data_IF_002699443896
#
_entry.id   IF_002699443896
#
_cell.length_a   1.000
_cell.length_b   1.000
_cell.length_c   1.000
_cell.angle_alpha   90.00
_cell.angle_beta   90.00
_cell.angle_gamma   90.00
#
_symmetry.space_group_name_H-M   'P 1'
#
loop_
_entity.id
_entity.type
_entity.pdbx_description
1 polymer ?
#
# COMPACT_ATOMS: atom_id res chain seq x y z
N UNK A 1 -6.52 -28.04 -7.69
CA UNK A 1 -7.78 -26.65 -7.10
C UNK A 1 -7.00 -26.42 -6.08
N UNK A 2 -7.17 -24.76 -5.58
CA UNK A 2 -6.61 -23.88 -4.40
C UNK A 2 -7.49 -24.79 -3.24
N UNK A 3 -7.07 -24.66 -2.15
CA UNK A 3 -7.64 -24.60 -1.16
C UNK A 3 -7.78 -23.37 -0.35
N UNK A 4 -9.36 -22.73 0.60
CA UNK A 4 -9.21 -21.99 1.89
C UNK A 4 -8.55 -22.32 2.77
N UNK A 5 -8.04 -21.27 2.99
CA UNK A 5 -7.82 -21.78 4.59
C UNK A 5 -7.92 -20.08 5.51
N UNK A 6 -7.56 -20.11 6.72
CA UNK A 6 -7.98 -18.87 7.38
C UNK A 6 -6.34 -19.04 7.95
N UNK A 7 -5.60 -18.06 8.46
CA UNK A 7 -4.35 -17.32 9.18
C UNK A 7 -4.81 -16.87 10.41
N UNK A 8 -5.38 -17.06 11.11
CA UNK A 8 -5.23 -16.37 12.48
C UNK A 8 -4.53 -14.91 12.33
N UNK A 9 -5.29 -13.52 13.22
CA UNK A 9 -4.69 -12.42 13.19
C UNK A 9 -5.08 -12.43 14.86
N UNK A 10 -4.03 -13.02 15.73
CA UNK A 10 -4.04 -13.08 17.06
C UNK A 10 -3.60 -11.89 17.73
N UNK A 11 -2.94 -10.58 17.15
CA UNK A 11 -2.73 -9.18 17.97
C UNK A 11 -3.74 -8.40 17.42
N UNK A 12 -5.46 -9.20 16.76
CA UNK A 12 -6.38 -8.16 17.01
C UNK A 12 -7.49 -8.87 17.97
N UNK A 13 -8.05 -7.88 18.92
CA UNK A 13 -9.21 -8.23 20.00
C UNK A 13 -10.75 -7.73 19.09
N UNK A 14 -11.56 -8.96 19.28
CA UNK A 14 -11.55 -9.89 19.05
C UNK A 14 -10.35 -10.55 18.17
N UNK A 15 -9.66 -11.94 18.19
CA UNK A 15 -9.04 -12.23 17.18
C UNK A 15 -10.02 -12.36 15.88
N UNK A 16 -8.90 -11.97 14.59
CA UNK A 16 -9.73 -11.99 13.54
C UNK A 16 -9.06 -12.99 12.70
N UNK A 17 -9.67 -13.46 11.43
CA UNK A 17 -9.13 -14.43 10.39
C UNK A 17 -8.93 -13.71 9.32
N UNK A 18 -7.59 -14.22 8.27
CA UNK A 18 -7.35 -13.89 7.01
C UNK A 18 -7.52 -14.95 6.61
N UNK A 19 -8.74 -14.42 5.54
CA UNK A 19 -9.02 -16.02 4.35
C UNK A 19 -8.08 -15.76 3.66
N UNK A 20 -7.81 -16.62 2.81
CA UNK A 20 -6.56 -17.14 1.51
C UNK A 20 -6.97 -18.37 0.85
N UNK A 21 -7.20 -17.97 -0.54
CA UNK A 21 -6.91 -18.79 -1.73
C UNK A 21 -5.99 -18.74 -2.26
N UNK A 22 -4.89 -19.68 -2.34
CA UNK A 22 -3.74 -19.98 -2.73
C UNK A 22 -3.80 -20.14 -4.35
N UNK A 23 -4.46 -19.29 -5.28
CA UNK A 23 -5.02 -19.07 -6.27
C UNK A 23 -4.21 -19.15 -8.02
N UNK A 24 -2.84 -19.27 -6.99
CA UNK A 24 -1.31 -19.17 -7.94
C UNK A 24 -1.02 -20.23 -8.92
N UNK A 25 -2.12 -21.16 -8.20
CA UNK A 25 -1.83 -22.61 -9.31
C UNK A 25 -3.44 -22.92 -10.16
N UNK A 26 -3.81 -22.19 -9.98
CA UNK A 26 -5.24 -21.83 -11.27
C UNK A 26 -5.35 -22.06 -12.57
N UNK A 27 -5.49 -22.48 -12.83
CA UNK A 27 -5.79 -22.44 -15.12
C UNK A 27 -5.27 -21.41 -15.55
N UNK A 28 -6.24 -19.96 -14.67
CA UNK A 28 -5.74 -19.21 -15.45
C UNK A 28 -4.68 -18.07 -15.00
N UNK A 29 -3.99 -18.81 -14.20
CA UNK A 29 -2.69 -18.50 -13.87
C UNK A 29 -1.48 -17.66 -14.49
N UNK A 30 -1.53 -18.74 -15.70
CA UNK A 30 -0.92 -17.65 -16.96
C UNK A 30 -1.26 -16.36 -17.66
N UNK A 31 -2.79 -16.56 -17.98
CA UNK A 31 -2.98 -15.02 -18.35
C UNK A 31 -3.40 -14.54 -17.06
N UNK A 32 -3.45 -14.69 -16.24
CA UNK A 32 -3.26 -13.50 -14.85
C UNK A 32 -2.03 -12.95 -14.62
N UNK A 33 -0.88 -13.81 -15.20
CA UNK A 33 0.69 -13.03 -15.00
C UNK A 33 1.00 -12.17 -16.01
N UNK A 34 0.87 -12.54 -17.29
CA UNK A 34 0.48 -11.77 -18.61
C UNK A 34 -0.16 -10.63 -18.48
N UNK A 35 -1.39 -10.65 -17.71
CA UNK A 35 -2.18 -9.34 -17.12
C UNK A 35 -1.51 -8.36 -16.51
N UNK A 36 -0.69 -9.22 -15.16
CA UNK A 36 -0.01 -8.32 -14.02
C UNK A 36 0.91 -7.64 -14.70
N UNK A 37 1.58 -8.63 -15.45
CA UNK A 37 2.98 -8.00 -16.66
C UNK A 37 2.50 -6.54 -16.90
N UNK A 38 1.26 -6.50 -18.16
CA UNK A 38 1.00 -5.63 -18.94
C UNK A 38 0.44 -4.54 -17.93
N UNK A 39 -0.09 -4.28 -16.45
CA UNK A 39 -0.99 -3.81 -15.82
C UNK A 39 0.57 -2.79 -15.05
N UNK A 40 1.45 -3.93 -15.09
CA UNK A 40 2.67 -2.47 -13.72
C UNK A 40 3.33 -1.33 -14.48
N UNK A 41 3.16 -1.25 -15.87
CA UNK A 41 3.83 0.32 -16.42
C UNK A 41 2.53 1.37 -15.82
N UNK A 42 1.24 0.87 -16.19
CA UNK A 42 0.12 1.72 -15.58
C UNK A 42 0.14 2.13 -14.22
N UNK A 43 0.47 0.81 -13.18
CA UNK A 43 0.49 1.14 -12.34
C UNK A 43 1.56 2.17 -11.21
N UNK A 44 2.66 2.02 -11.94
CA UNK A 44 3.93 2.65 -11.97
C UNK A 44 3.80 4.08 -12.36
N UNK A 45 2.87 4.52 -13.24
CA UNK A 45 2.69 6.22 -13.46
C UNK A 45 1.60 6.92 -12.52
N UNK A 46 1.09 6.01 -12.00
CA UNK A 46 -0.57 6.68 -11.03
C UNK A 46 0.41 7.62 -10.34
N UNK A 47 0.34 9.03 -10.16
CA UNK A 47 0.64 9.90 -8.73
C UNK A 47 0.67 9.47 -7.20
N UNK A 48 -0.61 9.13 -6.96
CA UNK A 48 -0.79 8.63 -5.35
C UNK A 48 -0.31 7.41 -5.13
N UNK A 49 -0.14 6.16 -5.73
CA UNK A 49 0.21 5.05 -5.65
C UNK A 49 2.05 5.15 -5.15
N UNK A 50 1.92 4.63 -3.45
CA UNK A 50 2.94 4.29 -2.84
C UNK A 50 3.88 3.06 -3.94
N UNK A 51 5.23 3.54 -3.64
CA UNK A 51 5.75 2.14 -4.41
C UNK A 51 6.51 1.67 -2.97
N UNK A 52 6.53 2.02 -1.84
CA UNK A 52 7.22 1.68 -0.67
C UNK A 52 7.87 2.75 0.04
N UNK A 53 8.19 2.43 1.34
CA UNK A 53 8.74 3.26 1.92
C UNK A 53 10.10 4.65 1.54
N UNK A 54 10.89 3.89 0.88
CA UNK A 54 12.01 4.95 0.36
C UNK A 54 11.00 5.91 -1.12
N UNK A 55 10.24 5.63 -1.57
CA UNK A 55 9.27 6.82 -2.11
C UNK A 55 8.31 7.49 -1.52
N UNK A 56 8.03 6.86 -0.63
CA UNK A 56 6.91 7.61 0.61
C UNK A 56 7.49 8.51 0.67
N UNK A 57 9.13 8.72 1.65
CA UNK A 57 9.83 9.75 2.26
C UNK A 57 10.38 10.40 1.02
N UNK A 58 10.83 10.32 -0.21
CA UNK A 58 10.80 11.11 -0.97
C UNK A 58 9.83 12.16 -1.48
N UNK A 59 8.45 11.77 -1.42
CA UNK A 59 7.26 12.98 -1.79
C UNK A 59 7.24 13.37 -0.68
N UNK A 60 7.34 12.68 0.76
CA UNK A 60 7.08 13.79 2.06
C UNK A 60 7.86 14.80 2.75
N UNK A 61 9.04 14.53 2.12
CA UNK A 61 10.16 15.54 2.67
C UNK A 61 10.07 16.73 1.89
N UNK A 62 9.44 16.84 0.92
CA UNK A 62 9.45 17.88 0.30
C UNK A 62 8.15 19.16 0.77
N UNK A 63 7.17 18.27 1.39
CA UNK A 63 6.07 18.99 2.22
C UNK A 63 7.23 20.22 2.85
N UNK A 64 6.71 21.52 2.90
CA UNK A 64 7.09 23.07 3.31
C UNK A 64 5.59 23.49 4.10
N UNK A 65 5.90 24.38 5.36
CA UNK A 65 4.73 25.15 5.96
C UNK A 65 5.51 26.25 6.96
N UNK A 66 4.69 27.31 7.12
CA UNK A 66 5.58 28.75 7.84
C UNK A 66 5.18 27.87 9.08
N UNK A 67 6.02 28.27 10.16
CA UNK A 67 6.60 27.90 11.59
C UNK A 67 4.81 27.84 12.35
N UNK A 68 4.46 29.19 12.06
CA UNK A 68 2.74 29.62 12.40
C UNK A 68 2.03 28.55 11.97
N UNK A 69 2.09 28.08 11.12
CA UNK A 69 0.99 27.00 10.53
C UNK A 69 1.22 25.79 11.62
N UNK A 70 2.20 25.28 11.42
CA UNK A 70 2.28 23.87 12.79
C UNK A 70 1.01 23.45 13.62
N UNK A 71 0.70 24.16 13.86
CA UNK A 71 -0.59 23.83 14.83
C UNK A 71 -2.08 23.53 13.59
N UNK A 72 -2.07 23.47 12.90
CA UNK A 72 -3.19 23.72 11.91
C UNK A 72 -2.35 22.69 10.65
N UNK A 73 -1.24 22.16 10.75
CA UNK A 73 -1.02 20.79 10.38
C UNK A 73 -1.66 19.49 10.99
N UNK A 74 -2.16 18.56 10.07
CA UNK A 74 -2.62 17.35 11.10
C UNK A 74 -2.04 16.01 9.74
N UNK A 75 -2.16 14.65 10.33
CA UNK A 75 -1.68 13.23 9.53
C UNK A 75 -3.03 12.94 10.08
N UNK A 76 -2.90 11.97 9.07
CA UNK A 76 -4.51 11.60 9.01
C UNK A 76 -3.85 9.93 8.36
N UNK A 77 -3.68 8.83 8.91
CA UNK A 77 -4.36 7.45 8.11
C UNK A 77 -5.72 7.21 7.80
N UNK A 78 -5.70 5.99 7.39
CA UNK A 78 -6.69 5.55 6.88
C UNK A 78 -6.41 3.66 6.41
N UNK A 79 -7.59 3.12 6.47
CA UNK A 79 -7.39 1.32 6.24
C UNK A 79 -8.67 1.39 5.60
N UNK A 80 -8.65 0.56 3.91
CA UNK A 80 -9.58 0.71 3.57
C UNK A 80 -10.04 -1.13 3.28
N UNK A 81 -11.08 -1.33 4.25
CA UNK A 81 -11.42 -2.08 4.89
C UNK A 81 -11.99 -3.76 4.16
N UNK A 82 -11.30 -4.88 4.42
CA UNK A 82 -11.16 -5.62 2.90
C UNK A 82 -11.46 -5.80 2.21
N UNK A 83 -10.04 -4.65 1.53
CA UNK A 83 -10.13 -4.45 -0.14
C UNK A 83 -10.09 -5.00 -1.33
N UNK A 84 -9.63 -6.44 -0.80
CA UNK A 84 -9.88 -6.75 -2.17
C UNK A 84 -10.98 -7.88 -2.72
N UNK A 85 -11.68 -8.14 -1.49
CA UNK A 85 -12.97 -8.69 -1.52
C UNK A 85 -14.10 -8.12 -1.80
N UNK A 86 -14.01 -6.57 -1.39
CA UNK A 86 -14.84 -5.53 -1.69
C UNK A 86 -14.89 -4.30 -3.05
N UNK A 87 -13.62 -4.84 -3.71
CA UNK A 87 -13.32 -3.85 -4.86
C UNK A 87 -14.48 -4.52 -5.31
N UNK A 88 -15.63 -3.75 -6.59
CA UNK A 88 -16.26 -4.61 -7.32
C UNK A 88 -15.95 -4.97 -8.76
N UNK A 89 -15.80 -6.36 -9.02
CA UNK A 89 -14.52 -7.12 -9.93
C UNK A 89 -14.99 -6.41 -11.34
N UNK A 90 -16.35 -6.63 -11.64
CA UNK A 90 -16.73 -6.09 -13.08
C UNK A 90 -16.26 -4.69 -13.39
N UNK A 91 -16.78 -4.00 -12.36
CA UNK A 91 -16.69 -2.24 -12.48
C UNK A 91 -15.14 -1.71 -12.82
N UNK A 92 -14.17 -3.06 -11.46
CA UNK A 92 -12.90 -2.63 -11.76
C UNK A 92 -12.49 -3.32 -13.14
N UNK A 93 -12.85 -4.69 -13.71
CA UNK A 93 -12.58 -4.92 -15.15
C UNK A 93 -12.40 -3.44 -16.23
N UNK A 94 -13.81 -3.18 -15.82
CA UNK A 94 -14.22 -2.08 -17.10
C UNK A 94 -13.00 -0.93 -16.51
N UNK A 95 -13.24 0.06 -15.84
CA UNK A 95 -12.30 1.11 -15.60
C UNK A 95 -10.46 0.35 -16.24
N UNK A 96 -10.34 -0.48 -15.84
CA UNK A 96 -8.79 -0.75 -15.70
C UNK A 96 -8.72 -0.77 -17.24
N UNK A 97 -9.57 -1.36 -18.51
CA UNK A 97 -9.55 -1.54 -19.78
C UNK A 97 -9.27 0.08 -20.50
N UNK A 98 -10.45 0.88 -19.70
CA UNK A 98 -10.78 1.90 -19.99
C UNK A 98 -9.53 2.99 -20.09
N UNK A 99 -8.95 2.62 -18.60
CA UNK A 99 -7.66 2.98 -18.33
C UNK A 99 -6.47 2.50 -19.38
N UNK A 100 -5.89 1.45 -19.94
CA UNK A 100 -5.57 0.76 -20.91
C UNK A 100 -5.55 1.46 -22.21
N UNK A 101 -6.61 1.87 -22.31
CA UNK A 101 -6.77 2.40 -24.05
C UNK A 101 -6.78 3.72 -24.32
N UNK A 102 -5.95 4.08 -23.06
CA UNK A 102 -4.91 5.69 -23.02
C UNK A 102 -3.12 5.28 -22.91
N UNK A 103 -2.88 3.98 -22.95
CA UNK A 103 -1.49 3.77 -22.89
C UNK A 103 -1.27 3.45 -24.55
N UNK A 104 0.37 4.29 -24.42
CA UNK A 104 0.69 4.39 -25.42
C UNK A 104 1.05 3.18 -26.20
N UNK A 105 1.19 1.94 -25.42
CA UNK A 105 1.16 0.48 -25.80
C UNK A 105 -0.22 0.03 -27.11
N UNK A 106 -1.41 0.80 -26.88
CA UNK A 106 -1.97 0.45 -27.59
C UNK A 106 -1.50 0.85 -29.45
N UNK A 107 -0.80 1.39 -29.53
CA UNK A 107 -0.38 1.22 -30.93
C UNK A 107 0.59 0.29 -31.41
N UNK A 108 0.99 -0.58 -30.74
CA UNK A 108 1.29 -1.68 -30.72
C UNK A 108 0.32 -3.11 -31.20
N UNK A 109 0.78 -3.13 -32.53
CA UNK A 109 -0.46 -4.89 -33.28
C UNK A 109 -0.99 -5.71 -32.14
N UNK A 110 -1.95 -5.70 -31.85
CA UNK A 110 -2.56 -6.65 -31.28
C UNK A 110 -2.43 -6.42 -29.74
N UNK A 111 -2.03 -5.46 -29.16
CA UNK A 111 -1.80 -5.14 -27.44
C UNK A 111 -3.19 -5.31 -26.67
N UNK A 112 -3.75 -4.54 -27.31
CA UNK A 112 -5.10 -4.36 -27.04
C UNK A 112 -6.11 -5.12 -26.51
N UNK A 113 -6.15 -6.14 -27.79
CA UNK A 113 -6.69 -7.40 -28.13
C UNK A 113 -6.48 -8.28 -26.80
N UNK A 114 -5.15 -8.46 -26.95
CA UNK A 114 -4.53 -9.75 -26.70
C UNK A 114 -4.71 -9.20 -25.13
N UNK A 115 -4.07 -8.01 -24.68
CA UNK A 115 -4.63 -7.45 -23.14
C UNK A 115 -6.01 -7.77 -22.42
N UNK A 116 -7.02 -7.32 -22.81
CA UNK A 116 -8.25 -7.89 -23.04
C UNK A 116 -8.79 -9.71 -22.79
N UNK A 117 -8.44 -10.32 -23.91
CA UNK A 117 -8.29 -11.39 -23.53
C UNK A 117 -7.32 -11.95 -22.60
N UNK A 118 -6.34 -11.83 -22.06
CA UNK A 118 -5.64 -12.28 -20.58
C UNK A 118 -6.28 -11.58 -19.44
N UNK A 119 -6.85 -10.11 -19.54
CA UNK A 119 -7.87 -10.34 -18.76
C UNK A 119 -8.92 -10.80 -17.97
N UNK A 120 -9.36 -11.13 -19.22
CA UNK A 120 -11.05 -11.88 -19.22
C UNK A 120 -11.03 -13.02 -18.69
N UNK A 121 -9.75 -13.55 -19.38
CA UNK A 121 -9.63 -15.09 -19.06
C UNK A 121 -8.64 -15.21 -17.21
N UNK A 122 -7.52 -14.36 -16.88
CA UNK A 122 -7.53 -14.10 -15.83
C UNK A 122 -8.77 -13.45 -14.90
N UNK A 123 -9.81 -12.95 -15.36
CA UNK A 123 -11.18 -12.49 -14.14
C UNK A 123 -11.89 -13.87 -14.14
N UNK A 124 -11.78 -14.87 -15.04
CA UNK A 124 -12.39 -16.26 -15.27
C UNK A 124 -12.83 -16.55 -13.38
N UNK A 125 -13.64 -17.13 -13.11
CA UNK A 125 -13.77 -17.70 -12.08
C UNK A 125 -13.26 -18.46 -11.19
N UNK A 126 -12.54 -18.65 -9.76
CA UNK A 126 -11.78 -19.26 -9.17
C UNK A 126 -13.08 -19.88 -8.66
N UNK A 127 -12.86 -21.61 -8.57
CA UNK A 127 -13.17 -22.48 -8.14
C UNK A 127 -12.73 -23.15 -6.50
N UNK A 128 -12.52 -23.12 -5.71
CA UNK A 128 -12.21 -23.02 -4.45
C UNK A 128 -12.40 -24.82 -4.33
N UNK A 129 -11.85 -25.32 -2.82
CA UNK A 129 -12.30 -26.70 -2.08
C UNK A 129 -12.34 -25.73 -0.67
N UNK A 130 -13.72 -25.94 0.24
CA UNK A 130 -13.06 -25.66 1.35
C UNK A 130 -14.14 -26.80 2.57
N UNK A 131 -13.21 -27.81 3.33
CA UNK A 131 -13.66 -29.00 3.37
C UNK A 131 -13.50 -30.09 2.81
N UNK A 132 -15.00 -30.28 2.35
CA UNK A 132 -15.55 -31.34 1.47
C UNK A 132 -16.30 -30.82 0.18
N UNK A 133 -16.57 -29.19 0.53
CA UNK A 133 -17.45 -28.97 -0.40
C UNK A 133 -16.43 -27.89 -1.61
N UNK A 134 -17.21 -27.63 -2.56
CA UNK A 134 -16.74 -26.75 -3.72
C UNK A 134 -17.39 -25.28 -3.20
N UNK A 135 -16.79 -24.09 -3.75
CA UNK A 135 -17.06 -22.79 -3.62
C UNK A 135 -16.79 -21.75 -4.82
N UNK A 136 -17.28 -21.09 -5.35
CA UNK A 136 -16.77 -20.21 -6.27
C UNK A 136 -16.93 -19.10 -5.39
N UNK A 137 -15.92 -17.69 -6.02
CA UNK A 137 -16.04 -16.26 -4.99
C UNK A 137 -16.69 -15.99 -6.42
N UNK A 138 -17.96 -15.55 -5.93
CA UNK A 138 -18.85 -14.58 -6.86
C UNK A 138 -18.66 -13.29 -7.34
N UNK A 139 -17.66 -12.51 -6.43
CA UNK A 139 -17.73 -11.32 -6.24
C UNK A 139 -16.48 -10.67 -5.46
N UNK A 140 -16.00 -9.60 -6.13
CA UNK A 140 -14.35 -9.17 -5.31
C UNK A 140 -13.18 -9.35 -6.24
N UNK A 141 -11.98 -9.10 -6.06
CA UNK A 141 -10.99 -9.46 -6.73
C UNK A 141 -10.09 -10.40 -5.90
N UNK A 142 -10.27 -11.83 -6.19
CA UNK A 142 -9.84 -12.93 -6.09
C UNK A 142 -8.39 -12.85 -5.67
N UNK A 143 -8.00 -12.75 -3.88
CA UNK A 143 -6.79 -13.19 -3.67
C UNK A 143 -5.94 -14.11 -4.03
N UNK A 144 -4.53 -14.09 -4.49
CA UNK A 144 -3.67 -15.25 -4.82
C UNK A 144 -3.97 -15.27 -6.20
N UNK A 145 -3.88 -14.56 -7.05
CA UNK A 145 -4.49 -14.48 -8.12
C UNK A 145 -3.38 -12.73 -8.70
N UNK A 146 -2.65 -13.24 -9.59
CA UNK A 146 -1.63 -12.16 -9.63
C UNK A 146 -2.50 -11.16 -10.17
N UNK A 147 -2.39 -10.88 -11.17
CA UNK A 147 -3.05 -9.34 -11.19
C UNK A 147 -3.95 -8.57 -10.32
N UNK A 148 -4.60 -9.72 -9.47
CA UNK A 148 -5.56 -8.72 -8.42
C UNK A 148 -4.96 -7.44 -7.59
N UNK A 149 -3.59 -7.70 -7.20
CA UNK A 149 -3.31 -6.29 -6.59
C UNK A 149 -3.29 -5.26 -7.85
N UNK A 150 -2.52 -5.33 -8.86
CA UNK A 150 -2.48 -4.20 -9.60
C UNK A 150 -4.09 -3.65 -10.53
N UNK A 151 -4.82 -4.68 -10.53
CA UNK A 151 -6.26 -4.28 -10.49
C UNK A 151 -6.72 -3.14 -9.38
N UNK A 152 -6.99 -3.41 -7.67
CA UNK A 152 -7.02 -2.93 -6.89
C UNK A 152 -6.68 -1.98 -6.64
N UNK A 153 -4.90 -1.76 -7.29
CA UNK A 153 -4.17 -0.72 -7.27
C UNK A 153 -4.55 0.60 -8.73
N UNK A 154 -5.15 0.23 -9.23
CA UNK A 154 -5.43 0.58 -10.41
C UNK A 154 -6.73 1.28 -10.42
N UNK A 155 -7.68 0.56 -9.55
CA UNK A 155 -9.52 0.48 -9.16
C UNK A 155 -9.42 1.72 -8.54
N UNK A 156 -8.45 1.69 -6.65
CA UNK A 156 -8.36 2.80 -6.80
C UNK A 156 -8.16 4.25 -7.14
N UNK A 157 -7.10 4.22 -7.87
CA UNK A 157 -6.36 4.78 -8.54
C UNK A 157 -7.15 6.12 -9.29
N UNK A 158 -8.06 5.31 -9.86
CA UNK A 158 -8.75 5.61 -10.54
C UNK A 158 -10.17 6.78 -9.83
N UNK A 159 -10.34 6.57 -8.83
CA UNK A 159 -11.82 7.44 -7.66
C UNK A 159 -10.52 8.68 -7.74
N UNK A 160 -8.92 8.43 -7.13
CA UNK A 160 -8.26 9.27 -6.59
C UNK A 160 -7.69 10.66 -6.98
N UNK A 161 -7.51 10.09 -8.54
CA UNK A 161 -7.25 10.93 -9.58
C UNK A 161 -8.40 11.93 -10.28
N UNK A 162 -9.12 11.62 -9.61
CA UNK A 162 -11.19 12.52 -10.10
C UNK A 162 -11.39 13.64 -8.22
N UNK A 163 -10.66 12.76 -7.73
CA UNK A 163 -11.25 13.73 -6.36
C UNK A 163 -9.92 14.33 -5.69
N UNK A 164 -9.01 13.57 -5.55
CA UNK A 164 -7.82 14.41 -4.80
C UNK A 164 -7.53 15.83 -5.46
N UNK A 165 -7.45 16.20 -6.72
CA UNK A 165 -7.15 17.66 -7.11
C UNK A 165 -8.38 18.20 -7.02
N UNK A 166 -9.70 17.90 -6.73
CA UNK A 166 -10.67 19.29 -6.08
C UNK A 166 -10.40 18.93 -4.64
N UNK A 167 -10.12 18.55 -4.16
CA UNK A 167 -10.15 18.72 -2.42
C UNK A 167 -8.83 20.15 -2.28
N UNK A 168 -7.87 20.45 -3.28
CA UNK A 168 -7.60 21.64 -3.56
C UNK A 168 -6.25 22.10 -2.59
N UNK A 169 -6.01 22.92 -2.44
CA UNK A 169 -4.73 23.39 -1.45
C UNK A 169 -4.29 23.16 -0.17
N UNK A 170 -5.56 22.65 0.62
CA UNK A 170 -5.19 22.10 2.10
C UNK A 170 -4.76 21.23 1.74
N UNK A 171 -5.05 19.54 1.00
CA UNK A 171 -4.27 18.61 1.00
C UNK A 171 -2.79 18.82 0.68
N UNK A 172 -1.83 18.82 1.60
CA UNK A 172 -0.24 18.94 1.35
C UNK A 172 0.18 18.14 1.33
N UNK A 173 -0.60 16.75 1.73
CA UNK A 173 0.34 15.38 0.48
C UNK A 173 -1.16 14.58 0.69
N UNK A 174 -0.96 13.64 -0.54
CA UNK A 174 -1.81 12.14 -0.08
C UNK A 174 -1.05 11.29 -0.83
N UNK A 175 -1.21 9.79 -0.41
CA UNK A 175 -0.91 9.13 -0.98
C UNK A 175 -1.15 7.55 0.16
N UNK A 176 -1.33 5.92 -1.22
CA UNK A 176 -1.98 4.95 -0.91
C UNK A 176 -0.87 4.01 -1.21
N UNK A 177 -0.79 3.24 -0.46
CA UNK A 177 -0.25 1.75 -0.21
C UNK A 177 -1.06 0.54 0.01
N UNK A 178 -1.41 0.10 -1.22
CA UNK A 178 -2.73 -1.19 -1.34
C UNK A 178 -3.32 -0.03 -0.46
N UNK A 179 -3.54 -1.32 0.99
CA UNK A 179 -5.30 -1.10 1.58
C UNK A 179 -4.73 0.46 2.26
N UNK A 180 -3.31 0.94 3.01
CA UNK A 180 -3.14 2.06 3.85
C UNK A 180 -3.25 3.24 2.89
N UNK A 181 -4.15 4.27 3.32
CA UNK A 181 -4.12 5.77 2.54
C UNK A 181 -3.18 6.62 4.17
N UNK A 182 -2.59 7.70 3.51
CA UNK A 182 -1.66 8.37 4.38
C UNK A 182 -2.21 10.37 4.10
N UNK A 183 -2.60 10.87 4.76
CA UNK A 183 -2.88 12.26 4.36
C UNK A 183 -1.79 13.43 5.29
N UNK A 184 -1.49 13.94 4.97
CA UNK A 184 -0.94 15.43 5.30
C UNK A 184 -1.86 16.32 4.77
N UNK A 185 -2.16 17.07 5.91
CA UNK A 185 -3.35 18.17 5.29
C UNK A 185 -2.96 19.14 6.36
N UNK A 186 -3.11 20.72 5.72
CA UNK A 186 -3.84 21.78 6.81
C UNK A 186 -5.40 22.39 6.95
N UNK A 187 -5.60 22.54 8.16
CA UNK A 187 -7.05 22.67 8.53
C UNK A 187 -7.02 23.50 10.00
N UNK A 188 -8.20 23.89 9.85
CA UNK A 188 -8.58 24.88 11.29
C UNK A 188 -8.36 24.04 12.59
N UNK A 189 -9.23 22.59 12.63
CA UNK A 189 -9.09 22.25 13.66
C UNK A 189 -9.28 20.89 13.10
N UNK A 190 -9.02 19.64 14.56
CA UNK A 190 -9.17 18.27 13.51
C UNK A 190 -10.30 17.79 12.91
N UNK A 191 -11.46 18.33 13.50
CA UNK A 191 -12.59 17.89 12.99
C UNK A 191 -13.21 18.16 11.60
N UNK A 192 -12.37 19.55 11.23
CA UNK A 192 -12.35 20.07 9.92
C UNK A 192 -11.15 18.57 8.82
N UNK A 193 -10.28 19.06 9.57
CA UNK A 193 -9.26 18.07 8.92
C UNK A 193 -9.67 16.61 8.31
N UNK A 194 -10.32 15.58 9.45
CA UNK A 194 -10.83 14.56 9.18
C UNK A 194 -12.41 15.19 8.27
N UNK A 195 -13.16 15.91 8.07
CA UNK A 195 -13.85 15.94 7.57
C UNK A 195 -13.59 16.43 5.43
N UNK A 196 -12.17 17.15 5.73
CA UNK A 196 -11.41 16.87 4.49
C UNK A 196 -11.17 15.98 3.78
N UNK A 197 -10.88 14.60 4.47
CA UNK A 197 -10.10 12.93 4.23
C UNK A 197 -11.42 12.46 3.52
N UNK A 198 -12.40 12.47 4.57
CA UNK A 198 -13.50 12.02 4.25
C UNK A 198 -14.49 11.76 3.10
N UNK A 199 -13.89 13.30 2.22
CA UNK A 199 -14.24 13.60 0.98
C UNK A 199 -13.64 12.58 -0.27
N UNK A 200 -12.14 12.11 0.21
CA UNK A 200 -12.17 11.13 -0.50
C UNK A 200 -13.01 9.45 -0.83
N UNK A 201 -13.67 9.32 -1.40
CA UNK A 201 -14.67 7.75 -1.57
C UNK A 201 -14.48 7.20 -2.40
N UNK A 202 -14.32 5.95 -2.07
CA UNK A 202 -13.87 5.07 -3.62
C UNK A 202 -14.96 3.71 -3.96
N UNK A 203 -15.87 3.56 -4.60
CA UNK A 203 -17.29 3.16 -4.70
C UNK A 203 -16.99 1.62 -4.49
N UNK A 204 -18.20 1.03 -3.83
CA UNK A 204 -17.78 -0.40 -3.12
C UNK A 204 -16.86 -0.86 -2.17
N UNK A 205 -16.02 -0.09 -1.64
CA UNK A 205 -15.10 0.04 -0.26
C UNK A 205 -15.26 0.90 0.78
N UNK A 206 -15.02 0.80 1.95
CA UNK A 206 -15.05 1.24 2.63
C UNK A 206 -13.20 1.62 3.43
N UNK A 207 -13.70 3.01 3.51
CA UNK A 207 -12.08 3.60 4.74
C UNK A 207 -12.25 3.69 5.52
N UNK A 208 -11.87 3.02 6.65
CA UNK A 208 -11.38 3.76 8.30
C UNK A 208 -10.81 4.67 8.31
N UNK A 209 -10.87 5.70 8.84
CA UNK A 209 -9.91 7.02 9.36
C UNK A 209 -9.68 6.51 10.73
N UNK A 210 -8.79 6.95 10.50
CA UNK A 210 -8.09 7.22 11.81
C UNK A 210 -8.31 8.94 12.22
N UNK A 211 -8.53 9.03 14.01
CA UNK A 211 -8.34 10.30 14.43
C UNK A 211 -7.24 10.95 13.48
N UNK A 212 -7.28 12.46 13.52
CA UNK A 212 -6.06 13.69 12.91
C UNK A 212 -5.59 13.39 14.43
N UNK A 213 -3.97 13.81 13.75
CA UNK A 213 -2.81 13.82 14.86
C UNK A 213 -1.69 14.69 14.55
N UNK A 214 -0.99 14.93 15.64
CA UNK A 214 0.36 15.58 14.95
C UNK A 214 1.64 14.47 15.22
N UNK A 215 0.76 13.16 14.99
CA UNK A 215 1.87 12.29 14.53
C UNK A 215 1.58 10.93 14.13
N UNK A 216 2.26 9.97 13.12
CA UNK A 216 1.24 9.09 12.77
C UNK A 216 2.45 7.68 12.34
N UNK A 217 2.27 6.44 11.76
CA UNK A 217 3.07 5.82 11.44
C UNK A 217 2.41 5.31 9.90
N UNK A 218 3.23 5.38 9.17
CA UNK A 218 2.82 4.83 7.69
C UNK A 218 3.96 3.79 7.37
N UNK A 219 3.64 3.11 7.05
CA UNK A 219 4.14 1.77 6.45
C UNK A 219 5.55 1.31 7.27
N UNK A 220 6.63 1.29 7.25
CA UNK A 220 8.05 0.92 8.92
C UNK A 220 8.69 2.97 9.00
N UNK A 221 7.74 3.74 9.08
CA UNK A 221 7.62 4.81 9.11
C UNK A 221 7.17 5.91 10.27
N UNK A 222 7.70 6.36 11.08
CA UNK A 222 7.01 6.88 12.18
C UNK A 222 7.32 8.84 11.88
N UNK A 223 6.25 9.27 11.92
CA UNK A 223 6.26 10.66 11.37
C UNK A 223 6.01 11.64 12.24
N UNK A 224 6.31 12.60 12.24
CA UNK A 224 5.56 14.01 13.65
C UNK A 224 5.75 15.39 12.33
N UNK A 225 4.80 16.56 13.10
CA UNK A 225 4.57 17.49 12.61
C UNK A 225 6.41 18.40 13.43
N UNK A 226 6.93 18.71 12.40
CA UNK A 226 8.20 19.82 12.68
C UNK A 226 7.83 21.36 12.17
N UNK A 227 8.50 21.95 12.54
CA UNK A 227 8.35 23.71 13.02
C UNK A 227 8.03 24.24 11.38
N UNK A 228 8.66 23.16 10.26
CA UNK A 228 8.49 23.81 8.95
C UNK A 228 8.26 22.84 7.88
N UNK A 229 8.51 21.63 8.36
CA UNK A 229 8.61 20.35 7.75
C UNK A 229 8.29 18.78 8.29
N UNK A 230 7.39 17.44 7.98
CA UNK A 230 7.32 16.58 8.56
C UNK A 230 9.08 16.08 9.11
N UNK A 231 8.83 15.70 10.41
CA UNK A 231 9.97 15.20 10.81
C UNK A 231 9.41 13.54 11.09
N UNK A 232 11.10 12.70 10.34
CA UNK A 232 10.89 11.12 10.70
C UNK A 232 12.22 10.66 10.72
N UNK A 233 11.25 9.26 11.80
CA UNK A 233 12.58 8.08 11.55
C UNK A 233 11.85 6.81 11.12
N UNK A 234 12.76 5.89 11.56
CA UNK A 234 12.28 4.08 11.12
C UNK A 234 11.60 3.49 12.51
N UNK A 235 10.10 3.28 11.58
CA UNK A 235 9.09 2.92 13.18
C UNK A 235 9.60 1.51 13.59
N UNK A 236 9.31 1.46 14.70
CA UNK A 236 9.83 -0.06 15.61
C UNK A 236 7.90 -0.41 16.20
N UNK A 237 7.42 -1.42 15.90
CA UNK A 237 6.47 -1.98 16.29
C UNK A 237 7.04 -2.04 17.96
N UNK A 238 5.78 -2.46 18.62
CA UNK A 238 6.07 -2.98 20.20
C UNK A 238 6.30 -4.54 19.96
N UNK A 239 6.82 -5.09 20.35
CA UNK A 239 7.05 -6.34 20.66
C UNK A 239 8.18 -6.81 19.39
N UNK A 240 8.88 -5.90 18.66
CA UNK A 240 9.67 -6.42 17.94
C UNK A 240 10.74 -6.88 18.76
N UNK A 241 11.11 -8.30 18.79
CA UNK A 241 12.47 -9.04 19.32
C UNK A 241 13.89 -8.58 18.51
N UNK A 242 13.67 -7.73 17.31
CA UNK A 242 14.85 -7.43 17.01
C UNK A 242 15.88 -8.44 16.08
N UNK A 243 15.36 -9.78 15.87
CA UNK A 243 16.16 -10.97 15.39
C UNK A 243 17.05 -10.36 14.56
N UNK A 244 18.05 -10.78 14.73
CA UNK A 244 19.17 -10.77 13.88
C UNK A 244 19.77 -12.23 12.98
N UNK A 245 20.13 -12.26 12.04
CA UNK A 245 21.49 -13.32 11.90
C UNK A 245 22.19 -13.65 12.84
N UNK A 246 22.36 -14.95 13.55
CA UNK A 246 23.19 -15.11 14.68
C UNK A 246 24.85 -14.95 14.00
N UNK A 247 25.50 -14.50 14.71
CA UNK A 247 26.58 -14.45 14.31
C UNK A 247 27.44 -15.82 14.71
N UNK A 248 26.94 -16.51 15.21
CA UNK A 248 27.76 -18.06 15.58
C UNK A 248 26.75 -19.47 14.12
N UNK A 249 25.68 -18.53 13.59
CA UNK A 249 25.03 -19.37 12.38
C UNK A 249 25.81 -19.77 11.20
N UNK A 250 25.96 -20.61 10.78
CA UNK A 250 26.11 -20.75 8.99
C UNK A 250 26.01 -20.48 7.83
N UNK A 251 25.65 -19.03 8.24
CA UNK A 251 25.35 -18.34 6.87
C UNK A 251 26.65 -17.45 6.39
N UNK A 252 27.11 -17.23 5.19
CA UNK A 252 28.36 -16.91 4.86
C UNK A 252 28.61 -15.54 5.18
N UNK A 253 29.87 -14.55 5.72
CA UNK A 253 30.48 -13.71 6.20
C UNK A 253 29.57 -12.43 5.42
N UNK A 254 29.60 -12.88 4.13
CA UNK A 254 28.55 -11.70 3.50
C UNK A 254 27.25 -11.38 3.18
N UNK A 255 26.52 -12.70 4.01
CA UNK A 255 25.23 -12.29 4.26
C UNK A 255 24.76 -11.59 5.90
N UNK A 256 25.86 -12.22 6.83
CA UNK A 256 25.86 -11.33 7.85
C UNK A 256 26.47 -9.86 7.47
N UNK A 257 27.34 -9.62 6.70
CA UNK A 257 28.00 -8.26 6.83
C UNK A 257 26.19 -7.46 5.90
N UNK A 258 25.55 -8.37 4.96
CA UNK A 258 25.00 -7.48 4.09
C UNK A 258 23.67 -7.44 4.87
N UNK A 259 23.10 -7.85 6.22
CA UNK A 259 22.57 -7.69 6.70
C UNK A 259 22.28 -6.63 7.77
N UNK A 260 22.79 -6.27 8.06
CA UNK A 260 23.80 -4.60 8.50
C UNK A 260 23.98 -4.15 8.58
N UNK A 261 24.58 -3.77 6.71
CA UNK A 261 24.33 -2.68 5.88
C UNK A 261 23.60 -2.18 5.47
N UNK A 262 22.52 -3.66 5.28
CA UNK A 262 21.48 -3.34 4.32
C UNK A 262 20.16 -2.41 5.98
N UNK A 263 20.59 -3.09 7.52
CA UNK A 263 19.56 -1.72 8.15
C UNK A 263 20.40 -0.43 8.13
N UNK A 264 21.48 -0.13 8.38
CA UNK A 264 21.82 0.86 8.30
C UNK A 264 21.64 2.19 7.46
N UNK A 265 21.41 1.06 5.99
CA UNK A 265 21.29 1.91 5.02
C UNK A 265 19.46 1.96 5.02
N UNK A 266 18.94 1.43 5.56
CA UNK A 266 17.35 1.45 5.56
C UNK A 266 16.94 2.74 7.06
N UNK A 267 18.25 2.76 7.80
CA UNK A 267 18.10 4.15 8.86
C UNK A 267 18.51 5.11 8.40
N UNK A 268 19.40 5.64 7.80
CA UNK A 268 20.19 6.27 6.68
C UNK A 268 18.64 6.90 5.49
N UNK A 269 18.17 5.87 4.73
CA UNK A 269 17.03 6.63 4.60
C UNK A 269 16.28 7.12 4.97
N UNK A 270 15.68 6.06 6.07
CA UNK A 270 14.16 6.87 6.67
C UNK A 270 14.30 7.95 7.89
N UNK A 271 15.32 8.20 7.61
CA UNK A 271 15.48 9.31 8.81
C UNK A 271 15.55 11.14 8.41
N UNK A 272 14.71 11.87 8.91
CA UNK A 272 14.95 13.12 8.76
C UNK A 272 16.20 14.11 8.87
N UNK A 273 17.03 13.29 9.40
CA UNK A 273 18.23 14.72 9.72
C UNK A 273 19.17 13.31 10.08
N UNK A 274 20.49 13.86 10.39
CA UNK A 274 21.81 13.31 10.84
C UNK A 274 21.63 12.39 12.27
N UNK A 275 21.21 13.89 13.15
CA UNK A 275 20.94 13.58 14.50
C UNK A 275 19.81 12.38 14.67
N UNK A 276 18.82 12.25 14.07
CA UNK A 276 17.79 11.08 14.04
C UNK A 276 18.26 9.58 13.72
N UNK A 277 19.09 9.95 12.76
CA UNK A 277 19.93 8.94 12.08
C UNK A 277 20.99 8.22 13.35
N UNK A 278 21.72 9.34 13.50
CA UNK A 278 22.83 8.68 14.78
C UNK A 278 21.91 8.26 15.94
N UNK A 279 20.90 8.91 16.55
CA UNK A 279 19.83 8.14 17.35
C UNK A 279 19.78 6.67 17.26
N UNK A 280 19.25 6.55 15.87
CA UNK A 280 19.17 5.21 15.44
C UNK A 280 20.27 3.92 15.46
N UNK A 281 21.14 4.47 15.00
CA UNK A 281 22.41 4.04 15.03
C UNK A 281 23.02 3.28 16.40
N UNK A 282 22.85 4.54 17.18
CA UNK A 282 23.29 3.88 18.65
C UNK A 282 22.26 2.62 19.32
N UNK A 283 20.98 3.26 19.18
CA UNK A 283 19.71 2.30 19.14
C UNK A 283 20.58 0.58 18.31
N UNK A 284 20.43 0.58 17.26
CA UNK A 284 20.98 -0.52 16.31
C UNK A 284 22.71 -1.05 17.18
N UNK A 285 23.83 0.25 17.40
CA UNK A 285 24.15 -0.32 18.22
C UNK A 285 24.42 -1.30 19.70
N UNK A 286 23.50 -1.21 20.37
CA UNK A 286 22.76 -1.50 21.80
C UNK A 286 22.17 -2.98 21.31
N UNK A 287 21.80 -3.28 20.35
CA UNK A 287 21.58 -4.75 20.12
C UNK A 287 22.54 -6.01 19.87
N UNK A 288 23.29 -5.44 19.19
CA UNK A 288 24.40 -6.28 18.96
C UNK A 288 25.55 -6.66 20.34
#
# INVERSE_FOLDING_TARGET
>A
TPRFYIIPKIHKSPWKGRPIVPAHSAVHSPAAKLASMMLKPLVQRQPYIIHGSKDFIQKVSQIRWFKEEKNRIFIIGGDIEAYYPNVPKGKASQIVKEMMDQDPRQSESNFGSFFEECLDVADSTVVMRFQDDWYVQTDGLSMGVAHAPDMANLYGSYYENQIIPTLGKNILYYGRYIDDVFFVVRAPNAEDALKLCQNLVIEGVKIVWEPPKQYGVFLDVRLWIGDQSLEYRPHRKNGNHLERVPWISAHPLDVKKGTFMGELSRLATLSSSDVIYYDACVDLRNLL
#
